data_IF_273504575490
#
_entry.id   IF_273504575490
#
_cell.length_a   1.000
_cell.length_b   1.000
_cell.length_c   1.000
_cell.angle_alpha   90.00
_cell.angle_beta   90.00
_cell.angle_gamma   90.00
#
_symmetry.space_group_name_H-M   'P 1'
#
loop_
_entity.id
_entity.type
_entity.pdbx_description
1 polymer ?
#
# COMPACT_ATOMS: atom_id res chain seq x y z
N UNK A 1 -0.09 0.60 -30.53
CA UNK A 1 1.24 0.43 -30.59
C UNK A 1 1.30 -0.42 -30.98
N UNK A 2 2.64 -0.39 -31.67
CA UNK A 2 3.70 -1.91 -31.92
C UNK A 2 3.89 -2.77 -31.10
N UNK A 3 3.16 -3.81 -31.36
CA UNK A 3 3.61 -4.99 -29.98
C UNK A 3 5.09 -5.38 -30.71
N UNK A 4 6.31 -5.37 -29.54
CA UNK A 4 7.49 -5.85 -29.42
C UNK A 4 7.23 -7.37 -28.89
N UNK A 5 7.27 -8.01 -29.33
CA UNK A 5 7.19 -10.05 -29.15
C UNK A 5 8.46 -9.74 -27.97
N UNK A 6 8.13 -10.38 -26.81
CA UNK A 6 9.34 -10.47 -26.00
C UNK A 6 9.76 -11.90 -26.45
N UNK A 7 11.06 -12.17 -26.37
CA UNK A 7 12.07 -13.21 -26.59
C UNK A 7 11.37 -14.75 -26.31
N UNK A 8 11.17 -15.61 -27.11
CA UNK A 8 10.11 -16.96 -26.78
C UNK A 8 11.05 -17.53 -25.61
N UNK A 9 12.55 -17.48 -25.41
CA UNK A 9 13.48 -18.34 -24.95
C UNK A 9 14.08 -17.22 -23.68
N UNK A 10 13.72 -16.79 -22.90
CA UNK A 10 14.56 -15.85 -21.72
C UNK A 10 15.22 -17.13 -20.90
N UNK A 11 15.76 -17.99 -20.92
CA UNK A 11 16.89 -18.84 -20.47
C UNK A 11 18.01 -18.68 -21.07
N UNK A 12 18.07 -18.19 -22.25
CA UNK A 12 18.74 -17.92 -23.35
C UNK A 12 19.76 -16.50 -23.13
N UNK A 13 19.22 -15.69 -22.33
CA UNK A 13 19.68 -14.42 -22.54
C UNK A 13 20.71 -14.37 -21.49
N UNK A 14 21.44 -13.25 -21.33
CA UNK A 14 22.42 -12.75 -20.32
C UNK A 14 21.44 -12.68 -18.64
N UNK A 15 22.20 -12.99 -18.12
CA UNK A 15 21.55 -12.56 -16.87
C UNK A 15 20.79 -11.36 -16.40
N UNK A 16 21.28 -9.89 -16.86
CA UNK A 16 20.60 -9.01 -17.02
C UNK A 16 19.19 -8.67 -17.51
N UNK A 17 19.78 -9.73 -18.77
CA UNK A 17 18.46 -9.58 -19.82
C UNK A 17 17.40 -10.81 -19.55
N UNK A 18 17.64 -11.48 -18.45
CA UNK A 18 16.24 -12.71 -17.81
C UNK A 18 16.23 -11.64 -16.61
N UNK A 19 16.51 -10.61 -16.00
CA UNK A 19 16.30 -10.38 -14.64
C UNK A 19 14.85 -8.70 -15.43
N UNK A 20 15.17 -8.53 -16.71
CA UNK A 20 14.63 -7.49 -17.53
C UNK A 20 13.75 -7.99 -17.95
N UNK A 21 13.86 -8.95 -18.86
CA UNK A 21 12.15 -9.93 -19.03
C UNK A 21 11.46 -10.17 -17.79
N UNK A 22 11.78 -10.98 -16.79
CA UNK A 22 10.46 -11.23 -15.98
C UNK A 22 9.99 -9.99 -15.34
N UNK A 23 10.67 -8.94 -15.27
CA UNK A 23 10.30 -7.74 -14.43
C UNK A 23 9.65 -7.03 -15.39
N UNK A 24 9.69 -6.99 -16.65
CA UNK A 24 8.77 -6.71 -17.77
C UNK A 24 7.54 -7.15 -16.93
N UNK A 25 7.05 -8.80 -17.81
CA UNK A 25 6.20 -9.39 -17.67
C UNK A 25 5.69 -9.25 -16.22
N UNK A 26 5.97 -9.00 -15.24
CA UNK A 26 5.53 -8.97 -14.03
C UNK A 26 4.82 -7.42 -13.91
N UNK A 27 5.51 -6.78 -14.44
CA UNK A 27 5.01 -5.67 -14.54
C UNK A 27 3.47 -5.33 -15.39
N UNK A 28 3.25 -5.69 -16.63
CA UNK A 28 2.30 -5.92 -17.61
C UNK A 28 1.15 -6.95 -16.85
N UNK A 29 1.96 -7.86 -16.13
CA UNK A 29 0.52 -8.45 -15.22
C UNK A 29 0.50 -7.83 -14.23
N UNK A 30 0.76 -6.77 -13.35
CA UNK A 30 0.23 -5.64 -11.82
C UNK A 30 -0.80 -5.29 -12.98
N UNK A 31 -0.09 -4.43 -14.05
CA UNK A 31 -0.90 -3.51 -15.14
C UNK A 31 -2.77 -4.15 -15.40
N UNK A 32 -2.25 -5.51 -15.82
CA UNK A 32 -4.06 -6.06 -15.95
C UNK A 32 -4.25 -6.65 -14.52
N UNK A 33 -4.01 -6.21 -13.65
CA UNK A 33 -4.55 -7.02 -11.89
C UNK A 33 -4.48 -8.32 -12.44
N UNK A 34 -3.39 -9.20 -12.88
CA UNK A 34 -2.95 -10.53 -12.69
C UNK A 34 -1.98 -10.41 -11.61
N UNK A 35 -2.13 -10.54 -10.54
CA UNK A 35 -1.24 -10.39 -9.26
C UNK A 35 -0.27 -11.57 -9.26
N UNK A 36 -0.95 -13.02 -9.11
CA UNK A 36 -0.54 -14.11 -9.49
C UNK A 36 -0.08 -14.48 -10.65
N UNK A 37 0.29 -14.38 -11.43
CA UNK A 37 0.69 -13.73 -13.07
C UNK A 37 2.25 -13.15 -12.35
N UNK A 38 1.80 -12.15 -11.62
CA UNK A 38 3.02 -10.86 -11.53
C UNK A 38 3.94 -11.56 -10.45
N UNK A 39 3.73 -12.52 -9.86
CA UNK A 39 4.07 -13.10 -8.97
C UNK A 39 5.04 -14.10 -9.07
N UNK A 40 4.81 -14.87 -10.37
CA UNK A 40 5.42 -16.20 -10.13
C UNK A 40 6.77 -14.98 -11.82
N UNK A 41 6.47 -14.39 -11.94
CA UNK A 41 7.15 -13.91 -12.84
C UNK A 41 8.83 -13.13 -11.99
N UNK A 42 7.67 -12.35 -10.61
CA UNK A 42 8.76 -11.95 -9.96
C UNK A 42 9.93 -13.37 -9.12
N UNK A 43 8.79 -14.39 -9.03
CA UNK A 43 9.43 -15.46 -8.34
C UNK A 43 10.52 -15.89 -9.22
N UNK A 44 10.71 -15.59 -10.66
CA UNK A 44 11.59 -16.14 -11.76
C UNK A 44 12.49 -15.13 -11.76
N UNK A 45 12.71 -13.67 -11.03
CA UNK A 45 13.40 -13.01 -11.28
C UNK A 45 14.27 -13.48 -9.78
N UNK A 46 13.55 -13.48 -8.65
CA UNK A 46 14.17 -14.02 -7.24
C UNK A 46 15.38 -15.10 -8.21
N UNK A 47 14.75 -16.64 -8.63
CA UNK A 47 15.50 -17.62 -8.69
C UNK A 47 16.68 -17.33 -9.85
N UNK A 48 16.50 -16.68 -10.21
CA UNK A 48 18.10 -16.02 -11.41
C UNK A 48 18.46 -15.37 -10.30
N UNK A 49 18.34 -14.91 -9.58
CA UNK A 49 19.39 -14.52 -8.51
C UNK A 49 20.13 -15.13 -7.72
N UNK A 50 19.25 -15.93 -6.80
CA UNK A 50 19.82 -17.17 -6.02
C UNK A 50 20.53 -18.54 -7.06
N UNK A 51 20.51 -18.68 -8.19
CA UNK A 51 21.16 -19.32 -8.67
C UNK A 51 22.80 -19.14 -9.00
N UNK A 52 23.09 -17.63 -8.66
CA UNK A 52 24.15 -16.81 -8.94
C UNK A 52 24.35 -16.06 -7.41
N UNK A 53 24.76 -16.60 -6.65
CA UNK A 53 25.61 -15.92 -5.39
C UNK A 53 26.16 -14.94 -5.40
N UNK A 54 27.09 -15.68 -6.17
CA UNK A 54 28.15 -14.28 -6.49
C UNK A 54 27.42 -12.90 -6.74
N UNK A 55 27.01 -12.58 -7.51
CA UNK A 55 25.75 -11.71 -7.90
C UNK A 55 25.35 -11.04 -6.86
N UNK A 56 24.81 -11.91 -5.54
CA UNK A 56 23.88 -11.20 -4.60
C UNK A 56 24.72 -10.43 -3.91
N UNK A 57 26.31 -10.90 -3.26
CA UNK A 57 27.17 -10.44 -2.61
C UNK A 57 27.78 -8.98 -3.16
N UNK A 58 27.56 -8.98 -4.59
CA UNK A 58 28.32 -7.92 -5.54
C UNK A 58 26.80 -6.96 -5.99
N UNK A 59 25.91 -7.35 -5.78
CA UNK A 59 24.33 -6.26 -5.95
C UNK A 59 23.25 -6.77 -4.99
N UNK A 60 23.59 -6.57 -3.54
CA UNK A 60 23.06 -6.72 -2.63
C UNK A 60 21.85 -6.14 -2.74
N UNK A 61 21.82 -4.75 -2.93
CA UNK A 61 20.48 -3.55 -3.05
C UNK A 61 19.60 -4.20 -4.14
N UNK A 62 19.96 -4.41 -5.37
CA UNK A 62 19.16 -5.04 -6.43
C UNK A 62 18.51 -6.44 -5.85
N UNK A 63 19.12 -7.24 -5.19
CA UNK A 63 18.83 -8.63 -5.02
C UNK A 63 17.75 -8.51 -3.76
N UNK A 64 17.84 -7.80 -2.94
CA UNK A 64 16.83 -6.89 -1.66
C UNK A 64 15.91 -6.33 -2.64
N UNK A 65 15.66 -5.74 -3.58
CA UNK A 65 14.53 -5.10 -4.18
C UNK A 65 13.85 -5.93 -5.36
N UNK A 66 14.64 -7.31 -5.35
CA UNK A 66 14.10 -8.22 -6.30
C UNK A 66 13.06 -8.71 -5.12
N UNK A 67 13.66 -9.47 -3.98
CA UNK A 67 12.52 -10.13 -2.62
C UNK A 67 11.69 -9.32 -2.27
N UNK A 68 11.95 -7.81 -2.66
CA UNK A 68 10.81 -6.78 -1.92
C UNK A 68 9.69 -6.88 -2.84
N UNK A 69 9.92 -6.69 -4.50
CA UNK A 69 8.77 -7.12 -5.10
C UNK A 69 7.86 -8.41 -5.97
N UNK A 70 8.55 -9.48 -5.50
CA UNK A 70 8.09 -10.64 -5.33
C UNK A 70 6.96 -10.69 -4.13
N UNK A 71 7.73 -10.12 -2.50
CA UNK A 71 7.04 -9.81 -1.36
C UNK A 71 5.15 -9.27 -1.81
N UNK A 72 5.64 -7.92 -2.69
CA UNK A 72 4.64 -7.42 -2.89
C UNK A 72 3.50 -7.88 -3.65
N UNK A 73 4.02 -8.87 -4.09
CA UNK A 73 2.47 -9.64 -5.07
C UNK A 73 2.39 -10.75 -4.11
N UNK A 74 2.97 -11.32 -2.99
CA UNK A 74 2.69 -12.61 -2.33
C UNK A 74 1.86 -12.31 -1.09
N UNK A 75 1.89 -10.89 -0.27
CA UNK A 75 1.00 -10.23 0.64
C UNK A 75 -0.08 -10.36 1.13
N UNK A 76 -1.13 -10.84 -0.10
CA UNK A 76 -2.35 -11.16 -0.24
C UNK A 76 -2.60 -12.34 -0.83
N UNK A 77 -1.45 -13.16 -0.77
CA UNK A 77 -1.77 -14.46 -1.41
C UNK A 77 -1.99 -15.25 0.14
N UNK A 78 -2.31 -16.45 -0.08
CA UNK A 78 -3.24 -17.60 0.94
C UNK A 78 -1.81 -18.19 1.44
N UNK A 79 -0.54 -17.99 0.99
CA UNK A 79 0.59 -18.87 1.06
C UNK A 79 1.52 -17.89 1.73
N UNK A 80 1.17 -18.39 2.88
CA UNK A 80 2.31 -18.06 4.21
C UNK A 80 3.74 -18.00 3.99
N UNK A 81 4.18 -19.36 3.83
CA UNK A 81 5.26 -19.99 4.21
C UNK A 81 6.14 -19.59 3.21
N UNK A 82 5.77 -19.42 1.45
CA UNK A 82 6.52 -18.89 1.25
C UNK A 82 6.77 -16.90 1.33
N UNK A 83 5.67 -16.53 1.42
CA UNK A 83 6.13 -15.01 2.05
C UNK A 83 7.14 -14.62 3.21
N UNK A 84 7.19 -15.83 4.55
CA UNK A 84 7.49 -15.76 5.46
C UNK A 84 9.21 -15.86 4.90
N UNK A 85 9.05 -17.11 4.23
CA UNK A 85 10.65 -17.42 3.46
C UNK A 85 11.38 -16.35 2.97
N UNK A 86 10.97 -15.57 2.29
CA UNK A 86 11.11 -14.15 0.98
C UNK A 86 11.69 -13.18 2.13
N UNK A 87 10.74 -12.93 3.07
CA UNK A 87 10.97 -12.07 4.27
C UNK A 87 11.96 -11.97 5.21
N UNK A 88 12.27 -13.24 5.56
CA UNK A 88 13.49 -13.53 6.09
C UNK A 88 14.69 -13.19 5.51
N UNK A 89 14.46 -13.74 3.87
CA UNK A 89 16.08 -13.70 3.13
C UNK A 89 16.00 -12.17 2.61
N UNK A 90 15.00 -11.38 2.95
CA UNK A 90 15.34 -9.87 2.43
C UNK A 90 15.88 -9.28 3.67
N UNK A 91 15.46 -9.73 4.77
CA UNK A 91 15.88 -9.23 6.23
C UNK A 91 17.32 -9.30 6.13
N UNK A 92 18.05 -10.33 5.73
CA UNK A 92 18.92 -10.77 6.54
C UNK A 92 20.18 -10.77 5.47
N UNK A 93 19.62 -9.90 4.10
CA UNK A 93 21.00 -10.13 2.94
C UNK A 93 21.67 -8.98 3.28
N UNK A 94 23.09 -9.65 3.18
CA UNK A 94 24.37 -9.43 3.64
C UNK A 94 25.10 -8.10 3.07
N UNK A 95 25.98 -7.65 2.97
CA UNK A 95 26.59 -6.55 2.26
C UNK A 95 25.99 -5.35 1.99
N UNK A 96 25.12 -5.00 2.38
CA UNK A 96 24.14 -3.62 2.36
C UNK A 96 24.50 -2.77 3.30
N UNK A 97 25.29 -1.41 2.88
CA UNK A 97 24.95 -0.08 4.09
C UNK A 97 24.03 0.00 5.13
N UNK A 98 24.78 0.89 6.00
CA UNK A 98 24.02 0.87 7.23
C UNK A 98 22.48 1.74 6.73
N UNK A 99 22.47 2.75 5.38
CA UNK A 99 21.12 2.81 4.68
C UNK A 99 20.36 2.35 3.84
N UNK A 100 20.89 1.51 3.31
CA UNK A 100 20.12 0.12 2.57
C UNK A 100 19.62 -0.66 3.43
N UNK A 101 20.48 -0.97 4.36
CA UNK A 101 19.79 -1.84 5.77
C UNK A 101 18.79 -1.28 5.85
N UNK A 102 18.36 0.04 6.60
CA UNK A 102 17.07 0.60 7.03
C UNK A 102 16.11 0.94 6.04
N UNK A 103 16.91 1.28 4.96
CA UNK A 103 15.42 0.61 3.85
C UNK A 103 15.08 -0.45 3.54
N UNK A 104 15.42 -1.35 3.24
CA UNK A 104 15.17 -2.67 3.52
C UNK A 104 14.44 -3.39 4.39
N UNK A 105 14.43 -2.96 5.90
CA UNK A 105 14.32 -2.99 7.24
C UNK A 105 12.58 -2.48 7.21
N UNK A 106 12.70 -0.60 6.92
CA UNK A 106 11.25 -0.29 6.57
C UNK A 106 10.35 -1.17 5.21
N UNK A 107 10.93 -1.33 4.31
CA UNK A 107 9.86 -2.23 3.32
C UNK A 107 9.33 -3.26 3.73
N UNK A 108 10.60 -4.32 4.28
CA UNK A 108 10.01 -5.51 4.96
C UNK A 108 9.26 -5.41 5.46
N UNK A 109 9.39 -4.87 6.69
CA UNK A 109 8.21 -4.54 8.18
C UNK A 109 6.82 -3.99 7.00
N UNK A 110 6.91 -3.10 6.11
CA UNK A 110 5.57 -2.76 5.83
C UNK A 110 5.13 -3.70 5.11
N UNK A 111 6.03 -4.83 4.28
CA UNK A 111 5.43 -5.89 3.80
C UNK A 111 4.61 -6.66 4.28
N UNK A 112 5.45 -7.12 5.58
CA UNK A 112 4.83 -8.00 7.19
C UNK A 112 3.83 -6.89 7.30
N UNK A 113 3.51 -5.90 7.75
CA UNK A 113 2.21 -4.97 8.36
C UNK A 113 1.28 -5.32 7.20
N UNK A 114 1.16 -5.22 6.29
CA UNK A 114 -0.05 -5.54 4.79
C UNK A 114 -0.16 -7.15 4.84
N UNK A 115 0.42 -7.83 5.36
CA UNK A 115 0.57 -8.91 5.50
C UNK A 115 -0.46 -9.03 6.76
N UNK A 116 0.00 -8.82 7.94
CA UNK A 116 -1.16 -9.61 8.72
C UNK A 116 -2.57 -8.48 8.91
N UNK A 117 -2.37 -7.02 8.58
CA UNK A 117 -3.81 -6.44 7.88
C UNK A 117 -4.46 -7.35 7.03
N UNK A 118 -3.67 -7.80 6.34
CA UNK A 118 -4.52 -8.85 4.86
C UNK A 118 -4.70 -10.07 5.86
N UNK A 119 -4.95 -10.26 6.94
CA UNK A 119 -5.04 -12.09 7.55
C UNK A 119 -5.69 -11.70 9.26
N UNK A 120 -6.04 -10.36 9.21
CA UNK A 120 -6.95 -9.31 10.40
C UNK A 120 -6.40 -10.17 11.90
N UNK A 121 -4.79 -9.73 11.37
CA UNK A 121 -3.94 -9.77 12.91
C UNK A 121 -3.60 -9.06 13.42
N UNK A 122 -4.85 -7.96 13.63
CA UNK A 122 -4.42 -6.25 14.22
C UNK A 122 -3.47 -5.99 15.22
N UNK A 123 -3.29 -6.92 16.18
CA UNK A 123 -2.55 -6.91 17.03
C UNK A 123 -1.04 -6.80 16.68
N UNK A 124 -0.56 -7.71 16.08
CA UNK A 124 0.50 -8.06 14.95
C UNK A 124 0.64 -6.98 14.56
N UNK A 125 -0.22 -5.94 13.30
CA UNK A 125 -0.23 -5.27 12.90
C UNK A 125 0.39 -3.94 13.48
N UNK A 126 0.04 -3.72 14.98
CA UNK A 126 0.21 -2.43 15.95
C UNK A 126 2.01 -2.83 16.19
N UNK A 127 2.48 -3.93 16.51
CA UNK A 127 3.83 -4.15 16.71
C UNK A 127 4.11 -3.63 15.58
N UNK A 128 4.72 -4.09 14.42
CA UNK A 128 4.75 -3.62 13.29
C UNK A 128 4.71 -1.89 13.15
N UNK A 129 3.60 -1.24 13.50
CA UNK A 129 3.28 -0.34 13.08
C UNK A 129 3.98 0.64 13.83
N UNK A 130 4.89 0.73 15.18
CA UNK A 130 5.33 1.02 16.41
C UNK A 130 7.08 0.93 15.70
N UNK A 131 7.39 0.08 14.74
CA UNK A 131 8.44 -0.38 15.07
C UNK A 131 8.96 0.71 13.31
N UNK A 132 8.07 0.69 12.61
CA UNK A 132 7.93 1.54 11.23
C UNK A 132 7.86 2.85 11.44
N UNK A 133 7.75 3.52 12.90
CA UNK A 133 7.03 4.73 13.27
C UNK A 133 7.99 5.39 14.01
N UNK A 134 9.16 4.45 14.67
CA UNK A 134 10.51 4.69 15.51
C UNK A 134 11.75 4.64 14.45
N UNK A 135 11.64 4.04 13.47
CA UNK A 135 12.30 4.42 12.42
C UNK A 135 12.15 5.49 11.30
N UNK A 136 10.94 6.27 11.32
CA UNK A 136 10.69 7.29 10.70
C UNK A 136 11.34 8.40 11.71
N UNK A 137 11.14 8.29 12.38
CA UNK A 137 11.25 9.64 13.59
C UNK A 137 12.66 9.45 13.94
N UNK A 138 13.09 8.20 14.19
CA UNK A 138 14.87 8.27 14.28
C UNK A 138 15.45 8.70 13.19
N UNK A 139 15.00 8.70 11.93
CA UNK A 139 15.68 9.09 10.90
C UNK A 139 14.74 9.70 10.00
N UNK A 140 14.60 11.01 10.11
CA UNK A 140 13.81 12.04 9.05
C UNK A 140 14.28 12.13 7.80
N UNK A 141 13.76 12.05 7.01
CA UNK A 141 14.57 12.50 5.08
C UNK A 141 14.75 10.69 4.70
N UNK A 142 14.61 9.85 5.16
CA UNK A 142 15.22 8.67 4.82
C UNK A 142 14.93 8.07 3.30
N UNK A 143 13.83 8.21 2.96
CA UNK A 143 12.91 7.89 1.80
C UNK A 143 12.74 9.02 1.31
N UNK A 144 11.80 8.80 -0.13
CA UNK A 144 11.27 9.48 -1.06
C UNK A 144 10.08 9.93 -0.74
N UNK A 145 9.57 11.01 -0.54
CA UNK A 145 8.01 11.54 -0.42
C UNK A 145 7.07 10.64 -0.64
N UNK A 146 7.04 10.22 -1.85
CA UNK A 146 6.22 9.42 -2.08
C UNK A 146 5.94 8.23 -1.94
N UNK A 147 6.93 7.85 -1.26
CA UNK A 147 7.46 6.61 0.06
C UNK A 147 6.47 6.79 0.77
N UNK A 148 7.03 8.13 1.36
CA UNK A 148 6.67 7.83 3.12
C UNK A 148 4.81 8.24 3.16
N UNK A 149 4.19 9.17 2.31
CA UNK A 149 2.88 9.36 1.72
C UNK A 149 2.53 7.65 1.90
N UNK A 150 2.92 6.58 0.71
CA UNK A 150 2.60 5.21 1.24
C UNK A 150 2.40 4.23 2.35
N UNK A 151 4.09 4.73 3.28
CA UNK A 151 4.11 4.02 4.58
C UNK A 151 3.17 4.31 5.66
N UNK A 152 2.96 5.81 5.42
CA UNK A 152 1.93 6.68 6.39
C UNK A 152 0.30 6.49 6.41
N UNK A 153 0.09 6.45 5.06
CA UNK A 153 -1.21 5.83 4.65
C UNK A 153 -1.44 4.19 5.40
N UNK A 154 -0.65 3.77 4.62
CA UNK A 154 -0.79 1.91 5.37
C UNK A 154 -0.72 2.07 6.93
N UNK A 155 0.46 2.60 8.03
CA UNK A 155 0.31 3.00 9.62
C UNK A 155 -1.11 3.28 9.81
N UNK A 156 -1.68 4.10 9.08
CA UNK A 156 -2.82 4.59 9.69
C UNK A 156 -4.11 3.86 9.10
N UNK A 157 -3.93 3.14 8.01
CA UNK A 157 -5.49 2.11 8.00
C UNK A 157 -5.21 1.18 9.11
N UNK A 158 -3.60 0.80 9.86
CA UNK A 158 -3.85 -0.17 11.16
C UNK A 158 -4.48 0.41 12.59
N UNK A 159 -4.17 2.03 12.73
CA UNK A 159 -4.69 2.51 14.08
C UNK A 159 -6.23 2.85 13.63
N UNK A 160 -6.80 3.12 12.34
CA UNK A 160 -7.99 3.26 11.97
C UNK A 160 -9.18 2.12 12.53
N UNK A 161 -8.33 1.13 11.76
CA UNK A 161 -9.05 -0.83 12.29
C UNK A 161 -8.87 -0.93 13.63
N UNK A 162 -8.00 -0.61 14.22
CA UNK A 162 -7.46 -0.52 15.66
C UNK A 162 -8.41 0.26 16.39
N UNK A 163 -9.29 1.03 16.06
CA UNK A 163 -10.14 2.30 16.44
C UNK A 163 -9.33 3.39 17.05
N UNK A 164 -7.88 3.26 16.90
CA UNK A 164 -7.22 4.82 17.43
C UNK A 164 -7.51 5.79 16.58
N UNK A 165 -8.59 6.31 16.55
CA UNK A 165 -9.07 7.34 15.64
C UNK A 165 -8.11 8.53 15.73
N UNK A 166 -7.65 8.94 16.48
CA UNK A 166 -6.41 9.97 17.29
C UNK A 166 -5.35 9.92 16.45
N UNK A 167 -4.42 8.68 16.81
CA UNK A 167 -3.28 8.28 15.77
C UNK A 167 -3.62 8.06 14.30
N UNK A 168 -4.78 7.92 14.05
CA UNK A 168 -5.13 7.46 12.41
C UNK A 168 -5.03 9.40 11.98
N UNK A 169 -5.69 9.68 13.15
CA UNK A 169 -6.33 11.22 12.28
C UNK A 169 -4.89 12.26 12.51
N UNK A 170 -4.20 11.97 13.03
CA UNK A 170 -2.70 12.36 12.63
C UNK A 170 -1.80 12.26 11.49
N UNK A 171 -1.63 10.57 11.27
CA UNK A 171 -1.17 10.42 9.91
C UNK A 171 -1.65 11.00 8.75
N UNK A 172 -3.32 10.84 8.56
CA UNK A 172 -3.99 11.46 7.75
C UNK A 172 -3.23 13.23 7.24
N UNK A 173 -3.48 14.13 8.29
CA UNK A 173 -2.97 14.87 8.21
C UNK A 173 -2.08 15.19 7.84
N UNK A 174 -0.70 14.67 8.23
CA UNK A 174 0.65 15.04 7.77
C UNK A 174 0.55 14.64 6.08
N UNK A 175 -0.01 13.44 5.45
CA UNK A 175 -0.46 13.19 3.80
C UNK A 175 -1.18 13.98 3.65
N UNK A 176 -2.01 15.14 4.03
CA UNK A 176 -3.08 16.23 3.71
C UNK A 176 -2.05 17.19 3.25
N UNK A 177 -0.94 17.77 4.78
CA UNK A 177 -0.62 18.33 4.35
C UNK A 177 0.99 18.42 3.51
N UNK A 178 1.13 17.34 3.03
CA UNK A 178 2.42 17.21 2.43
C UNK A 178 2.44 17.94 0.97
N UNK A 179 3.67 18.52 0.73
CA UNK A 179 4.10 18.99 -0.30
C UNK A 179 5.17 18.97 -1.49
N UNK A 180 4.89 18.36 -2.68
CA UNK A 180 3.93 18.61 -3.83
C UNK A 180 2.82 18.18 -3.54
N UNK A 181 1.52 18.48 -3.94
CA UNK A 181 0.25 18.02 -3.69
C UNK A 181 0.04 17.16 -5.20
N UNK A 182 0.74 17.06 -5.69
CA UNK A 182 0.59 16.43 -6.89
C UNK A 182 1.40 15.02 -6.66
N UNK A 183 2.15 14.63 -5.63
CA UNK A 183 2.51 13.16 -5.24
C UNK A 183 1.26 12.24 -4.40
N UNK A 184 0.88 11.37 -5.23
CA UNK A 184 0.12 10.11 -4.54
C UNK A 184 -0.89 10.48 -4.41
N UNK A 185 -1.68 11.76 -5.46
CA UNK A 185 -3.21 12.05 -5.37
C UNK A 185 -4.16 10.94 -4.77
N UNK A 186 -3.83 9.85 -5.41
CA UNK A 186 -4.73 9.06 -5.33
C UNK A 186 -4.77 8.28 -3.67
N UNK A 187 -4.09 8.23 -2.96
CA UNK A 187 -3.32 8.14 -1.54
C UNK A 187 -4.07 9.47 -0.69
N UNK A 188 -3.50 10.41 -1.52
CA UNK A 188 -3.99 12.12 -0.89
C UNK A 188 -5.76 11.85 -0.77
N UNK A 189 -6.37 11.32 -1.42
CA UNK A 189 -7.72 11.22 -1.73
C UNK A 189 -8.13 10.03 -0.68
N UNK A 190 -7.87 9.02 -0.65
CA UNK A 190 -8.24 8.00 0.36
C UNK A 190 -7.55 8.43 1.74
N UNK A 191 -6.61 9.27 2.50
CA UNK A 191 -6.29 9.44 3.29
C UNK A 191 -8.01 10.68 3.61
N UNK A 192 -8.22 11.52 2.86
CA UNK A 192 -8.89 12.57 2.99
C UNK A 192 -10.07 11.98 3.54
N UNK A 193 -11.05 11.04 2.28
CA UNK A 193 -11.87 10.01 2.79
C UNK A 193 -12.20 9.50 4.27
N UNK A 194 -10.80 8.54 4.77
CA UNK A 194 -10.87 8.24 6.13
C UNK A 194 -10.95 8.68 7.18
N UNK A 195 -10.19 9.99 6.53
CA UNK A 195 -10.28 11.34 7.45
C UNK A 195 -11.99 11.86 8.07
N UNK A 196 -12.39 11.87 7.27
CA UNK A 196 -13.72 11.98 7.59
C UNK A 196 -14.50 10.98 7.97
N UNK A 197 -14.12 9.38 7.79
CA UNK A 197 -15.31 8.45 8.53
C UNK A 197 -14.61 8.83 9.95
N UNK A 198 -13.03 9.18 10.20
CA UNK A 198 -12.91 9.36 11.57
C UNK A 198 -13.49 10.38 12.52
N UNK A 199 -13.98 11.26 11.57
CA UNK A 199 -14.50 12.43 12.40
C UNK A 199 -16.13 11.69 12.41
N UNK A 200 -16.87 11.17 12.03
CA UNK A 200 -18.18 10.40 11.90
C UNK A 200 -17.81 9.02 13.32
N UNK A 201 -16.71 8.96 13.04
CA UNK A 201 -16.78 7.26 14.43
C UNK A 201 -16.44 8.43 15.68
N UNK A 202 -15.95 9.49 15.62
CA UNK A 202 -15.59 10.28 16.71
C UNK A 202 -16.89 10.82 17.42
N UNK A 203 -17.72 11.04 16.55
CA UNK A 203 -19.24 12.06 16.73
C UNK A 203 -18.50 13.44 16.44
N UNK A 204 -17.54 13.80 15.71
CA UNK A 204 -17.04 15.36 15.50
C UNK A 204 -17.91 15.82 14.05
N UNK A 205 -19.32 15.88 14.41
CA UNK A 205 -20.03 15.87 13.29
C UNK A 205 -19.88 17.16 12.57
N UNK A 206 -19.54 18.65 13.48
CA UNK A 206 -19.59 19.84 13.33
C UNK A 206 -17.93 19.61 12.08
N UNK A 207 -17.40 18.86 12.36
CA UNK A 207 -15.94 19.12 11.34
C UNK A 207 -16.42 18.60 9.96
N UNK A 208 -16.76 17.15 10.32
CA UNK A 208 -17.62 16.60 9.05
C UNK A 208 -18.09 17.10 7.96
N UNK A 209 -19.21 17.95 8.68
CA UNK A 209 -20.68 18.41 7.75
C UNK A 209 -19.45 20.07 7.04
N UNK A 210 -18.65 20.78 7.93
CA UNK A 210 -17.75 21.54 7.45
C UNK A 210 -17.29 20.77 6.02
N UNK A 211 -16.49 20.07 6.29
CA UNK A 211 -15.68 19.09 5.09
C UNK A 211 -16.92 18.83 3.83
N UNK A 212 -17.80 18.52 3.89
CA UNK A 212 -18.96 18.08 2.95
C UNK A 212 -19.47 19.24 2.98
N UNK A 213 -19.72 20.26 3.21
CA UNK A 213 -20.13 21.11 2.39
C UNK A 213 -19.03 22.23 1.74
N UNK A 214 -18.18 21.90 1.73
CA UNK A 214 -16.77 21.98 0.91
C UNK A 214 -17.07 20.96 -0.48
N UNK A 215 -17.21 20.12 -0.48
CA UNK A 215 -17.00 19.01 -1.34
C UNK A 215 -18.60 19.49 -1.95
N UNK A 216 -20.06 19.75 -1.51
CA UNK A 216 -20.70 20.11 -2.35
C UNK A 216 -20.41 21.21 -3.18
N UNK A 217 -20.02 22.27 -2.59
CA UNK A 217 -19.77 23.08 -3.10
C UNK A 217 -18.82 23.36 -4.24
N UNK A 218 -17.92 22.11 -4.41
CA UNK A 218 -16.64 22.25 -5.64
C UNK A 218 -17.64 21.39 -6.58
N UNK A 219 -18.65 20.44 -5.78
CA UNK A 219 -19.07 19.53 -7.07
C UNK A 219 -20.49 20.24 -7.77
N UNK A 220 -20.86 21.68 -7.49
CA UNK A 220 -21.90 22.31 -7.80
C UNK A 220 -21.24 23.39 -8.83
N UNK A 221 -19.76 23.62 -8.86
CA UNK A 221 -18.68 24.24 -9.52
C UNK A 221 -18.51 23.09 -10.38
N UNK A 222 -18.60 22.59 -10.77
CA UNK A 222 -18.23 21.54 -11.86
C UNK A 222 -16.82 20.53 -11.62
N UNK A 223 -16.49 20.91 -10.49
CA UNK A 223 -15.10 20.40 -10.00
C UNK A 223 -15.36 18.65 -9.29
N UNK A 224 -15.33 18.30 -10.96
CA UNK A 224 -15.56 16.36 -10.21
C UNK A 224 -14.18 15.69 -10.00
N UNK A 225 -14.03 15.49 -8.57
CA UNK A 225 -13.30 14.26 -8.15
C UNK A 225 -13.90 12.97 -7.92
N UNK A 226 -13.63 11.68 -8.14
CA UNK A 226 -14.29 10.00 -7.52
C UNK A 226 -14.26 10.11 -6.44
N UNK A 227 -13.63 10.44 -5.85
CA UNK A 227 -13.74 10.56 -4.44
C UNK A 227 -14.92 11.63 -3.59
N UNK A 228 -14.98 12.79 -4.62
CA UNK A 228 -15.89 13.51 -4.13
C UNK A 228 -17.76 12.82 -4.22
N UNK A 229 -17.81 12.66 -6.12
CA UNK A 229 -18.79 11.65 -5.99
C UNK A 229 -19.28 11.00 -5.09
N UNK A 230 -18.15 9.85 -4.68
CA UNK A 230 -18.27 9.18 -4.02
C UNK A 230 -18.95 9.10 -2.43
N UNK A 231 -18.00 9.93 -1.96
CA UNK A 231 -18.96 10.40 -0.47
C UNK A 231 -20.29 10.91 -0.72
N UNK A 232 -20.31 11.49 -1.52
CA UNK A 232 -21.79 12.55 -1.99
C UNK A 232 -22.54 11.40 -2.40
N UNK A 233 -22.31 10.42 -3.37
CA UNK A 233 -23.69 8.94 -3.45
C UNK A 233 -23.74 8.48 -1.74
N UNK A 234 -22.94 8.36 -1.00
CA UNK A 234 -22.75 7.58 0.20
C UNK A 234 -23.95 7.92 0.88
N UNK A 235 -23.39 9.52 0.71
CA UNK A 235 -24.57 10.38 1.78
C UNK A 235 -25.73 10.59 1.30
N UNK A 236 -26.05 10.87 0.14
CA UNK A 236 -27.26 10.57 -0.34
C UNK A 236 -28.58 9.71 0.10
N UNK A 237 -27.70 8.39 0.37
CA UNK A 237 -28.35 7.46 0.70
C UNK A 237 -28.58 7.06 2.19
N UNK A 238 -27.72 8.26 3.22
CA UNK A 238 -28.38 8.03 4.85
C UNK A 238 -28.00 9.55 4.87
N UNK A 239 -29.35 9.61 5.17
CA UNK A 239 -29.85 11.27 5.38
C UNK A 239 -29.81 11.40 6.69
N UNK A 240 -29.47 10.62 7.87
CA UNK A 240 -29.17 11.23 8.90
C UNK A 240 -27.74 11.12 9.85
N UNK A 241 -27.14 11.27 9.00
CA UNK A 241 -25.31 11.08 9.06
C UNK A 241 -25.22 9.41 9.72
N UNK A 242 -25.90 8.50 9.61
CA UNK A 242 -25.83 7.27 10.14
C UNK A 242 -25.41 6.34 8.65
N UNK A 243 -24.35 6.23 8.60
CA UNK A 243 -23.84 5.30 7.27
C UNK A 243 -23.88 3.47 7.46
N UNK A 244 -24.83 2.95 7.30
CA UNK A 244 -25.21 1.85 7.82
C UNK A 244 -23.93 1.11 7.65
N UNK A 245 -23.79 0.07 7.89
CA UNK A 245 -22.67 -0.93 7.54
C UNK A 245 -22.50 -1.01 6.18
N UNK A 246 -23.69 -1.63 5.31
CA UNK A 246 -23.92 -1.56 3.79
C UNK A 246 -23.47 -0.33 3.08
N UNK A 247 -23.96 0.62 3.53
CA UNK A 247 -22.89 2.51 2.78
C UNK A 247 -21.86 2.13 2.85
N UNK A 248 -21.41 2.25 4.32
CA UNK A 248 -19.78 2.23 4.04
C UNK A 248 -19.20 1.24 3.72
N UNK A 249 -19.70 -0.36 3.56
CA UNK A 249 -19.09 -1.61 2.73
C UNK A 249 -19.16 -0.79 1.40
N UNK A 250 -20.02 -0.48 0.52
CA UNK A 250 -19.83 0.06 -0.91
C UNK A 250 -19.34 0.99 -0.99
N UNK A 251 -18.61 2.22 -0.24
CA UNK A 251 -18.30 3.36 -0.77
C UNK A 251 -16.26 2.46 -0.64
N UNK A 252 -15.92 1.55 0.70
CA UNK A 252 -15.06 1.01 0.79
C UNK A 252 -14.72 0.21 -0.10
N UNK A 253 -15.36 -0.73 -0.77
CA UNK A 253 -15.37 -0.98 -2.01
C UNK A 253 -14.81 -0.50 -3.54
N UNK A 254 -15.55 0.69 -3.51
CA UNK A 254 -15.33 1.60 -4.44
C UNK A 254 -13.84 2.29 -4.10
N UNK A 255 -13.32 3.08 -2.60
CA UNK A 255 -12.12 3.08 -2.71
C UNK A 255 -10.65 2.02 -3.08
N UNK A 256 -11.48 0.60 -2.62
CA UNK A 256 -10.28 -0.16 -3.06
C UNK A 256 -10.01 -0.14 -4.54
N UNK A 257 -11.31 -0.34 -5.42
CA UNK A 257 -10.90 -0.15 -7.10
C UNK A 257 -9.96 0.84 -7.70
N UNK A 258 -10.13 2.33 -6.57
CA UNK A 258 -9.59 3.44 -6.96
C UNK A 258 -8.43 3.44 -6.78
N UNK A 259 -7.75 2.80 -5.81
CA UNK A 259 -6.43 3.31 -4.86
C UNK A 259 -5.26 2.04 -5.51
N UNK A 260 -6.12 0.68 -5.73
CA UNK A 260 -5.16 -0.28 -5.93
C UNK A 260 -4.51 -1.25 -4.90
N UNK A 261 -4.76 -0.06 -3.67
CA UNK A 261 -4.22 -0.51 -2.12
C UNK A 261 -5.00 -1.08 -1.40
N UNK A 262 -4.16 -1.72 -0.59
CA UNK A 262 -5.12 -3.05 0.29
C UNK A 262 -6.03 -2.55 1.66
N UNK A 263 -6.94 -2.31 0.95
CA UNK A 263 -8.63 -1.93 1.55
C UNK A 263 -9.43 -3.20 1.60
N UNK A 264 -8.49 -4.39 1.59
CA UNK A 264 -10.00 -5.55 1.32
C UNK A 264 -9.95 -5.52 3.19
N UNK A 265 -9.28 -5.27 3.82
CA UNK A 265 -9.48 -4.94 5.31
C UNK A 265 -10.09 -4.12 6.25
N UNK A 266 -10.27 -3.06 5.77
CA UNK A 266 -11.67 -2.23 6.00
C UNK A 266 -12.64 -2.53 5.79
N UNK A 267 -13.24 -3.13 4.62
CA UNK A 267 -13.89 -3.99 3.93
C UNK A 267 -14.09 -4.96 5.01
N UNK A 268 -13.68 -5.67 5.68
CA UNK A 268 -13.77 -6.95 6.88
C UNK A 268 -14.22 -6.90 8.14
N UNK A 269 -13.49 -5.82 8.32
CA UNK A 269 -13.61 -4.84 9.52
C UNK A 269 -15.00 -4.66 9.63
N UNK A 270 -15.49 -3.58 8.56
CA UNK A 270 -16.31 -3.32 8.46
C UNK A 270 -17.60 -4.46 8.44
N UNK A 271 -17.71 -5.42 7.86
CA UNK A 271 -18.23 -6.81 7.78
C UNK A 271 -18.16 -7.37 9.27
N UNK A 272 -17.24 -7.03 10.59
CA UNK A 272 -17.43 -7.60 11.53
C UNK A 272 -18.45 -6.68 12.22
N UNK A 273 -18.70 -5.61 12.87
CA UNK A 273 -19.10 -4.76 13.48
C UNK A 273 -20.85 -4.75 12.71
#
# INVERSE_FOLDING_TARGET
>A
MAEFPLPQNPQKLSFFAQIGYYSIEAMAALHTGNTQAAGAAFGEVVQCWQSRPVLISVHPTRYSNALANYLSCHYSLEDEADFLHALTLASNTEGLDARAKTMVRIKTLNLELLNHLNRNRIYFALEIARQIEAILEKQPGLMEDASEVVYRYNLGVVYFVNQDYAKAHKKWVHILAFAPKEIRVDIRQAALFLQWLGYLERGELVQFERNMHGVRHRLKQGQTNQGFLLVHRALQQAPDYQLSKAQAQSLILTLKALSGLGIVEIIRWLEQK
#
